data_IF_712128329666
#
_entry.id   IF_712128329666
#
_cell.length_a   1.000
_cell.length_b   1.000
_cell.length_c   1.000
_cell.angle_alpha   90.00
_cell.angle_beta   90.00
_cell.angle_gamma   90.00
#
_symmetry.space_group_name_H-M   'P 1'
#
loop_
_entity.id
_entity.type
_entity.pdbx_description
1 polymer ?
#
# COMPACT_ATOMS: atom_id res chain seq x y z
N UNK A 1 4.22 -6.97 14.24
CA UNK A 1 4.29 -5.69 14.68
C UNK A 1 5.08 -4.80 14.12
N UNK A 2 5.96 -5.27 13.64
CA UNK A 2 6.82 -4.26 12.21
C UNK A 2 6.07 -3.52 11.65
N UNK A 3 5.25 -4.18 10.83
CA UNK A 3 4.44 -3.75 9.66
C UNK A 3 3.59 -2.61 10.10
N UNK A 4 2.75 -2.72 11.23
CA UNK A 4 1.79 -1.75 11.75
C UNK A 4 2.94 -0.38 11.88
N UNK A 5 4.55 -0.42 12.59
CA UNK A 5 4.72 1.01 12.82
C UNK A 5 5.15 1.43 11.58
N UNK A 6 5.25 0.50 10.34
CA UNK A 6 5.80 1.27 9.25
C UNK A 6 4.44 1.82 8.27
N UNK A 7 3.54 1.12 8.37
CA UNK A 7 1.81 1.83 8.14
C UNK A 7 1.54 2.97 8.75
N UNK A 8 1.55 3.38 10.14
CA UNK A 8 1.68 4.40 11.07
C UNK A 8 2.16 5.64 10.25
N UNK A 9 4.20 5.18 10.38
CA UNK A 9 4.54 6.42 9.80
C UNK A 9 4.04 6.65 8.66
N UNK A 10 3.81 6.09 7.22
CA UNK A 10 3.60 5.93 5.75
C UNK A 10 2.08 7.13 5.92
N UNK A 11 1.02 6.62 6.94
CA UNK A 11 -0.09 7.63 7.19
C UNK A 11 0.73 8.52 7.61
N UNK A 12 1.10 9.24 8.63
CA UNK A 12 1.33 10.02 9.47
C UNK A 12 2.14 11.15 8.51
N UNK A 13 3.20 10.47 7.26
CA UNK A 13 4.05 11.77 6.27
C UNK A 13 2.84 11.99 4.89
N UNK A 14 2.10 10.63 4.60
CA UNK A 14 1.47 11.14 3.58
C UNK A 14 -0.19 11.25 3.48
N UNK A 15 -0.65 11.15 4.10
CA UNK A 15 -2.68 11.08 4.61
C UNK A 15 -2.74 12.67 4.03
N UNK A 16 -2.04 13.72 4.69
CA UNK A 16 -2.32 15.10 4.85
C UNK A 16 -2.15 15.56 2.97
N UNK A 17 -0.47 14.89 2.08
CA UNK A 17 -0.22 15.51 0.95
C UNK A 17 -1.68 14.88 -0.06
N UNK A 18 -2.08 13.45 0.86
CA UNK A 18 -2.82 12.67 -0.36
C UNK A 18 -4.08 13.49 -0.43
N UNK A 19 -4.90 13.58 0.88
CA UNK A 19 -5.93 14.48 0.67
C UNK A 19 -6.00 15.45 -0.25
N UNK A 20 -4.88 16.68 -0.15
CA UNK A 20 -5.01 17.66 -0.84
C UNK A 20 -5.01 17.81 -1.74
N UNK A 21 -3.88 16.69 -2.77
CA UNK A 21 -3.58 16.24 -3.96
C UNK A 21 -5.35 15.55 -4.09
N UNK A 22 -5.75 14.91 -3.76
CA UNK A 22 -7.32 14.75 -4.01
C UNK A 22 -8.31 15.79 -4.14
N UNK A 23 -8.26 16.66 -2.94
CA UNK A 23 -9.28 17.34 -2.87
C UNK A 23 -8.94 18.11 -4.26
N UNK A 24 -7.53 18.45 -4.73
CA UNK A 24 -7.54 19.56 -5.93
C UNK A 24 -7.85 19.11 -6.88
N UNK A 25 -7.90 17.62 -7.59
CA UNK A 25 -7.94 16.87 -8.58
C UNK A 25 -9.85 16.76 -8.71
N UNK A 26 -10.38 16.11 -7.58
CA UNK A 26 -11.70 15.94 -7.21
C UNK A 26 -12.73 17.17 -7.55
N UNK A 27 -12.19 18.16 -6.30
CA UNK A 27 -13.04 19.08 -5.89
C UNK A 27 -14.23 19.15 -4.66
N UNK A 28 -13.92 17.60 -4.46
CA UNK A 28 -14.90 17.10 -3.57
C UNK A 28 -14.35 16.76 -2.07
N UNK A 29 -14.71 17.29 -1.18
CA UNK A 29 -13.76 16.68 -0.27
C UNK A 29 -14.51 15.62 0.77
N UNK A 30 -15.46 15.19 0.47
CA UNK A 30 -16.13 13.80 0.55
C UNK A 30 -15.10 13.35 -0.05
N UNK A 31 -15.29 13.11 -1.30
CA UNK A 31 -14.15 11.95 -2.13
C UNK A 31 -12.67 12.17 -2.53
N UNK A 32 -11.99 12.62 -1.95
CA UNK A 32 -11.09 13.58 -1.57
C UNK A 32 -10.83 12.48 0.21
N UNK A 33 -11.57 12.85 0.71
CA UNK A 33 -11.87 11.67 2.43
C UNK A 33 -11.61 10.55 1.79
N UNK A 34 -12.55 9.42 1.15
CA UNK A 34 -13.14 8.50 0.87
C UNK A 34 -11.74 7.93 -0.04
N UNK A 35 -11.49 8.31 -1.12
CA UNK A 35 -9.58 7.82 -1.78
C UNK A 35 -8.84 7.83 -0.83
N UNK A 36 -8.75 9.19 0.05
CA UNK A 36 -7.53 8.76 0.91
C UNK A 36 -7.65 7.63 1.86
N UNK A 37 -8.53 7.14 2.44
CA UNK A 37 -9.10 5.82 3.46
C UNK A 37 -8.64 5.01 2.76
N UNK A 38 -9.13 4.90 1.35
CA UNK A 38 -9.41 3.63 0.36
C UNK A 38 -7.69 3.43 0.23
N UNK A 39 -7.00 4.08 -0.19
CA UNK A 39 -5.67 3.66 -0.53
C UNK A 39 -4.93 3.26 0.75
N UNK A 40 -4.97 3.51 1.98
CA UNK A 40 -4.13 3.50 2.75
C UNK A 40 -4.62 1.86 3.66
N UNK A 41 -6.04 1.36 3.20
CA UNK A 41 -6.80 0.19 3.60
C UNK A 41 -5.95 -0.83 2.46
N UNK A 42 -6.11 -0.40 1.37
CA UNK A 42 -5.56 -1.31 0.29
C UNK A 42 -4.51 -1.76 0.25
N UNK A 43 -2.75 -0.14 0.94
CA UNK A 43 -1.72 -0.29 1.22
C UNK A 43 -1.78 -1.68 2.29
N UNK A 44 -2.48 -1.55 3.33
CA UNK A 44 -2.51 -2.27 4.60
C UNK A 44 -2.87 -4.10 4.57
N UNK A 45 -3.99 -4.04 3.82
CA UNK A 45 -4.42 -5.62 2.97
C UNK A 45 -3.36 -5.88 1.86
N UNK A 46 -2.71 -5.32 0.90
CA UNK A 46 -1.41 -5.32 0.24
C UNK A 46 -0.38 -5.67 1.08
N UNK A 47 0.26 -5.39 2.14
CA UNK A 47 1.18 -5.22 2.82
C UNK A 47 0.87 -6.82 3.78
N UNK A 48 -0.36 -7.20 3.93
CA UNK A 48 -0.61 -8.51 4.66
C UNK A 48 -0.79 -9.82 3.76
N UNK A 49 -0.90 -9.32 2.92
CA UNK A 49 -1.35 -10.32 1.87
C UNK A 49 0.39 -11.04 0.90
N UNK A 50 1.17 -10.04 1.08
CA UNK A 50 2.56 -10.43 0.91
C UNK A 50 3.32 -11.86 1.25
N UNK A 51 3.37 -12.55 0.81
CA UNK A 51 3.70 -13.79 1.18
C UNK A 51 5.33 -13.56 1.87
N UNK A 52 5.78 -13.87 2.89
CA UNK A 52 7.19 -13.18 3.29
C UNK A 52 8.54 -14.23 2.89
N UNK A 53 7.73 -15.23 1.87
CA UNK A 53 9.12 -15.50 0.20
C UNK A 53 8.22 -15.26 -0.70
N UNK A 54 9.35 -14.09 -1.34
CA UNK A 54 9.25 -14.00 -2.98
C UNK A 54 10.02 -15.12 -3.43
N UNK A 55 9.18 -16.23 -3.84
CA UNK A 55 9.72 -16.72 -4.78
C UNK A 55 9.80 -16.26 -6.17
N UNK A 56 11.38 -16.11 -6.55
CA UNK A 56 11.31 -15.74 -7.69
C UNK A 56 11.56 -17.11 -8.82
N UNK A 57 9.73 -16.58 -9.28
CA UNK A 57 9.70 -18.03 -10.67
C UNK A 57 10.18 -17.65 -11.72
N UNK A 58 11.61 -18.68 -11.78
CA UNK A 58 12.20 -18.72 -13.43
C UNK A 58 13.82 -18.98 -12.96
N UNK A 59 14.20 -19.87 -12.57
CA UNK A 59 15.55 -20.53 -12.33
C UNK A 59 14.59 -22.02 -13.29
N UNK A 60 15.15 -22.46 -14.24
CA UNK A 60 14.95 -23.80 -14.74
C UNK A 60 15.76 -24.52 -14.06
N UNK A 61 15.56 -25.22 -12.55
CA UNK A 61 16.65 -26.61 -12.77
C UNK A 61 16.62 -27.41 -14.04
N UNK A 62 17.29 -27.48 -14.70
CA UNK A 62 17.81 -28.32 -15.90
C UNK A 62 18.91 -29.28 -14.81
N UNK A 63 18.62 -30.37 -14.64
CA UNK A 63 19.06 -31.72 -13.87
C UNK A 63 19.15 -32.03 -12.91
N UNK A 64 18.74 -33.44 -12.57
CA UNK A 64 18.53 -33.94 -11.57
C UNK A 64 17.89 -35.32 -11.73
N UNK A 65 18.40 -36.36 -12.14
CA UNK A 65 18.88 -37.65 -12.81
C UNK A 65 17.12 -38.84 -12.50
#
# INVERSE_FOLDING_TARGET
MRNQLKLTNLYKRYAKTLYFYLLKLSGSPQLAEDLTQETFVRATISLLELPTTYQPHGLIEVGGS
#
